data_IF_897041758933
#
_entry.id   IF_897041758933
#
_cell.length_a   1.000
_cell.length_b   1.000
_cell.length_c   1.000
_cell.angle_alpha   90.00
_cell.angle_beta   90.00
_cell.angle_gamma   90.00
#
_symmetry.space_group_name_H-M   'P 1'
#
loop_
_entity.id
_entity.type
_entity.pdbx_description
1 polymer ?
#
# COMPACT_ATOMS: atom_id res chain seq x y z
N UNK A 1 -12.42 21.84 5.25
CA UNK A 1 -11.38 21.42 4.72
C UNK A 1 -11.45 20.03 4.00
N UNK A 2 -11.09 19.30 3.02
CA UNK A 2 -11.53 18.01 2.64
C UNK A 2 -10.39 17.04 3.54
N UNK A 3 -10.90 16.15 3.50
CA UNK A 3 -9.62 15.03 4.71
C UNK A 3 -8.40 14.78 3.16
N UNK A 4 -7.53 14.30 3.78
CA UNK A 4 -6.15 14.24 2.98
C UNK A 4 -5.75 12.44 3.43
N UNK A 5 -5.81 12.13 1.92
CA UNK A 5 -4.99 10.55 2.05
C UNK A 5 -3.97 10.61 1.07
N UNK A 6 -3.03 9.61 1.94
CA UNK A 6 -1.76 9.02 1.10
C UNK A 6 -2.12 7.38 0.99
N UNK A 7 -1.82 7.51 -0.48
CA UNK A 7 -1.54 6.24 -1.30
C UNK A 7 -0.33 5.95 -1.64
N UNK A 8 0.63 4.75 -0.79
CA UNK A 8 1.87 4.63 -1.56
C UNK A 8 1.50 3.76 -2.20
N UNK A 9 2.45 4.13 -3.37
CA UNK A 9 2.07 2.81 -4.50
C UNK A 9 0.86 3.07 -5.08
N UNK A 10 0.48 4.12 -5.03
CA UNK A 10 -1.39 4.64 -5.63
C UNK A 10 -1.39 4.86 -7.19
N UNK A 11 -0.44 4.60 -7.91
CA UNK A 11 -0.54 5.15 -9.28
C UNK A 11 -1.58 3.66 -10.36
N UNK A 12 -1.49 2.41 -9.63
CA UNK A 12 -1.48 0.91 -10.24
C UNK A 12 -2.01 0.17 -9.64
N UNK A 13 -3.15 -0.53 -9.80
CA UNK A 13 -4.08 -1.63 -9.52
C UNK A 13 -4.73 -1.36 -8.24
N UNK A 14 -4.54 -2.08 -7.06
CA UNK A 14 -5.60 -1.73 -5.74
C UNK A 14 -5.25 -0.25 -5.62
N UNK A 15 -3.91 0.17 -5.54
CA UNK A 15 -3.46 2.06 -5.16
C UNK A 15 -4.56 2.71 -6.01
N UNK A 16 -4.36 2.50 -7.29
CA UNK A 16 -5.23 3.53 -8.40
C UNK A 16 -6.23 3.62 -8.10
N UNK A 17 -7.34 2.19 -7.66
CA UNK A 17 -8.47 2.41 -7.29
C UNK A 17 -8.85 2.63 -5.67
N UNK A 18 -7.81 2.63 -5.00
CA UNK A 18 -8.34 3.58 -3.45
C UNK A 18 -8.34 4.37 -3.76
N UNK A 19 -7.15 5.33 -4.54
CA UNK A 19 -7.36 6.76 -5.51
C UNK A 19 -8.44 7.69 -5.74
N UNK A 20 -9.04 6.65 -6.51
CA UNK A 20 -10.18 7.20 -7.40
C UNK A 20 -11.42 7.10 -6.82
N UNK A 21 -11.64 6.07 -5.80
CA UNK A 21 -12.58 5.60 -4.60
C UNK A 21 -12.48 6.95 -3.94
N UNK A 22 -11.72 6.80 -3.03
CA UNK A 22 -10.83 8.18 -2.10
C UNK A 22 -11.21 9.44 -2.29
N UNK A 23 -10.58 10.01 -3.99
CA UNK A 23 -11.07 11.07 -4.45
C UNK A 23 -12.85 11.51 -4.40
N UNK A 24 -13.33 10.45 -5.26
CA UNK A 24 -14.89 10.17 -5.12
C UNK A 24 -15.75 10.75 -4.13
N UNK A 25 -15.16 9.80 -2.88
CA UNK A 25 -15.36 10.14 -0.88
C UNK A 25 -15.18 11.71 -1.05
N UNK A 26 -14.29 12.73 -1.51
CA UNK A 26 -13.88 13.68 -1.21
C UNK A 26 -12.81 14.45 -0.88
N UNK A 27 -11.68 12.92 -0.75
CA UNK A 27 -10.57 13.41 0.01
C UNK A 27 -9.33 13.90 -1.02
N UNK A 28 -8.50 14.75 -0.35
CA UNK A 28 -7.71 15.12 -1.16
C UNK A 28 -6.66 14.13 -0.94
N UNK A 29 -6.11 13.26 -1.81
CA UNK A 29 -5.32 12.44 -2.39
C UNK A 29 -3.81 12.56 -3.10
N UNK A 30 -2.98 12.09 -1.92
CA UNK A 30 -1.68 11.95 -2.71
C UNK A 30 -0.94 10.61 -3.24
N UNK A 31 -0.93 10.54 -4.17
CA UNK A 31 -0.66 9.27 -5.15
C UNK A 31 0.73 9.39 -4.73
N UNK A 32 1.71 8.76 -4.49
CA UNK A 32 2.56 8.44 -4.53
C UNK A 32 3.37 7.54 -5.39
N UNK A 33 4.38 7.40 -6.03
CA UNK A 33 4.94 6.49 -6.72
C UNK A 33 6.94 6.26 -6.69
N UNK A 34 7.03 5.21 -6.87
CA UNK A 34 8.27 5.00 -7.09
C UNK A 34 9.30 5.03 -8.57
N UNK A 35 8.99 4.56 -9.23
CA UNK A 35 9.44 4.35 -10.73
C UNK A 35 7.92 4.87 -11.60
N UNK A 36 6.92 4.64 -11.94
CA UNK A 36 6.00 4.56 -12.85
C UNK A 36 5.29 6.07 -12.71
N UNK A 37 6.10 7.25 -12.71
CA UNK A 37 5.95 8.60 -13.34
C UNK A 37 4.48 9.00 -13.63
N UNK A 38 4.58 8.10 -14.95
CA UNK A 38 3.33 7.98 -16.18
C UNK A 38 1.99 7.76 -15.30
N UNK A 39 2.00 6.64 -15.29
CA UNK A 39 1.04 6.33 -14.68
C UNK A 39 0.35 7.01 -13.49
N UNK A 40 0.77 7.60 -13.04
CA UNK A 40 0.48 8.29 -11.55
C UNK A 40 -0.09 9.47 -11.86
N UNK A 41 0.70 10.13 -12.77
CA UNK A 41 0.52 11.67 -13.24
C UNK A 41 -0.72 11.79 -14.01
N UNK A 42 -1.19 10.31 -14.61
CA UNK A 42 -2.12 10.28 -15.80
C UNK A 42 -3.55 10.05 -14.63
N UNK A 43 -3.23 9.07 -13.80
CA UNK A 43 -4.12 9.23 -12.47
C UNK A 43 -4.85 10.28 -12.12
N UNK A 44 -3.49 11.38 -11.53
CA UNK A 44 -4.31 12.47 -11.03
C UNK A 44 -4.73 13.57 -11.71
N UNK A 45 -4.75 13.92 -12.73
CA UNK A 45 -4.93 14.24 -14.09
C UNK A 45 -6.51 13.54 -14.40
N UNK A 46 -6.71 12.80 -13.97
CA UNK A 46 -8.10 12.38 -14.00
C UNK A 46 -8.95 12.56 -13.43
N UNK A 47 -8.23 12.38 -11.69
CA UNK A 47 -8.96 12.95 -9.87
C UNK A 47 -9.04 14.36 -10.51
N UNK A 48 -8.08 15.30 -11.12
CA UNK A 48 -8.48 16.79 -11.14
C UNK A 48 -9.56 17.16 -11.89
N UNK A 49 -9.38 16.02 -13.19
CA UNK A 49 -10.70 16.49 -14.11
C UNK A 49 -12.12 16.61 -13.49
N UNK A 50 -12.17 15.20 -12.44
CA UNK A 50 -13.42 14.94 -11.51
C UNK A 50 -13.30 15.52 -10.39
N UNK A 51 -12.63 17.27 -10.16
CA UNK A 51 -12.73 17.86 -9.24
C UNK A 51 -12.04 17.66 -7.64
N UNK A 52 -11.60 16.28 -7.80
CA UNK A 52 -10.52 16.21 -6.37
C UNK A 52 -9.02 16.67 -6.73
N UNK A 53 -9.04 17.64 -5.43
CA UNK A 53 -7.30 17.45 -5.42
C UNK A 53 -6.57 16.91 -4.73
N UNK A 54 -5.53 16.63 -6.14
CA UNK A 54 -4.81 15.63 -6.08
C UNK A 54 -3.34 15.82 -6.22
N UNK A 55 -2.20 14.82 -5.80
CA UNK A 55 -1.03 15.42 -6.29
C UNK A 55 -0.41 14.12 -6.60
N UNK A 56 0.19 13.68 -7.44
CA UNK A 56 1.84 13.05 -7.59
C UNK A 56 2.67 12.70 -6.90
N UNK A 57 3.27 12.30 -6.40
CA UNK A 57 4.75 12.06 -5.60
C UNK A 57 5.32 11.28 -5.78
N UNK A 58 6.72 11.78 -6.14
CA UNK A 58 8.49 10.39 -6.37
C UNK A 58 8.79 9.94 -5.02
N UNK A 59 8.55 8.83 -4.22
CA UNK A 59 9.39 8.85 -3.03
C UNK A 59 9.06 6.99 -3.70
N UNK A 60 10.60 6.75 -2.62
CA UNK A 60 11.16 5.18 -2.61
C UNK A 60 10.54 5.10 -0.92
N UNK A 61 9.89 4.60 -0.67
CA UNK A 61 9.25 4.18 0.91
C UNK A 61 10.31 3.83 2.01
N UNK A 62 11.51 2.92 0.57
CA UNK A 62 12.23 2.11 1.89
C UNK A 62 13.67 3.51 2.02
N UNK A 63 13.11 4.64 1.81
CA UNK A 63 14.29 5.78 2.13
C UNK A 63 13.87 6.42 3.05
N UNK A 64 14.44 6.81 4.34
CA UNK A 64 13.47 7.56 5.26
C UNK A 64 13.42 8.81 5.45
N UNK A 65 14.05 9.70 4.80
CA UNK A 65 14.20 11.03 4.06
C UNK A 65 13.16 11.74 2.94
N UNK A 66 13.34 10.42 2.03
CA UNK A 66 12.29 10.37 1.40
C UNK A 66 10.82 10.49 1.75
N UNK A 67 10.34 9.57 2.49
CA UNK A 67 9.39 9.19 3.27
C UNK A 67 9.04 10.96 4.00
N UNK A 68 9.96 11.09 5.13
CA UNK A 68 9.77 12.05 5.39
C UNK A 68 9.29 13.61 4.67
N UNK A 69 10.47 13.32 3.46
CA UNK A 69 9.82 14.89 2.62
C UNK A 69 8.29 14.71 1.76
N UNK A 70 8.23 13.32 1.53
CA UNK A 70 6.61 12.72 0.90
C UNK A 70 5.67 13.51 2.19
N UNK A 71 5.67 13.29 3.43
CA UNK A 71 4.83 13.69 4.16
C UNK A 71 4.62 15.04 4.76
N UNK A 72 5.58 15.68 4.32
CA UNK A 72 6.21 17.12 4.36
C UNK A 72 5.51 17.79 3.26
N UNK A 73 5.39 17.46 2.40
CA UNK A 73 4.79 17.88 1.24
C UNK A 73 3.51 17.54 0.88
N UNK A 74 2.71 16.77 1.18
CA UNK A 74 1.42 16.67 1.46
C UNK A 74 0.97 17.14 2.75
N UNK A 75 1.13 17.87 3.73
CA UNK A 75 1.22 18.59 4.45
C UNK A 75 0.94 20.11 3.98
N UNK A 76 2.07 20.38 3.32
CA UNK A 76 1.86 21.43 2.68
C UNK A 76 1.00 22.06 1.18
N UNK A 77 0.65 21.19 0.57
CA UNK A 77 -0.19 20.96 -0.92
C UNK A 77 -1.79 20.38 -0.12
N UNK A 78 -1.66 19.37 0.60
CA UNK A 78 -3.16 18.68 0.70
C UNK A 78 -3.61 18.92 1.93
N UNK A 79 -2.82 19.85 3.18
CA UNK A 79 -2.98 19.45 4.07
C UNK A 79 -2.84 18.07 4.96
N UNK A 80 -3.04 18.54 6.52
CA UNK A 80 -2.79 17.50 7.61
C UNK A 80 -2.99 16.11 6.90
N UNK A 81 -2.05 15.28 6.83
CA UNK A 81 -3.12 13.82 6.55
C UNK A 81 -4.25 13.21 7.83
N UNK A 82 -5.34 12.54 7.38
CA UNK A 82 -5.99 12.02 8.28
C UNK A 82 -6.21 10.08 7.70
N UNK A 83 -5.39 9.88 6.57
CA UNK A 83 -5.64 8.58 6.24
C UNK A 83 -4.18 8.12 5.89
N UNK A 84 -3.93 6.85 5.55
CA UNK A 84 -2.67 6.16 5.11
C UNK A 84 -3.15 4.71 4.77
N UNK A 85 -2.88 5.02 2.97
CA UNK A 85 -2.96 3.38 2.91
C UNK A 85 -1.83 2.76 2.41
N UNK A 86 -0.60 2.22 3.18
CA UNK A 86 0.13 1.49 2.74
C UNK A 86 0.18 0.24 1.63
N UNK A 87 0.25 0.68 0.92
CA UNK A 87 0.23 -0.26 -0.78
C UNK A 87 1.44 -0.43 -1.44
N UNK A 88 2.22 0.13 -1.21
CA UNK A 88 3.47 -0.02 -2.01
C UNK A 88 4.10 -1.42 -1.63
N UNK A 89 4.59 -1.93 -2.48
CA UNK A 89 5.11 -3.53 -2.53
C UNK A 89 5.85 -4.02 -3.46
N UNK A 90 6.83 -4.71 -3.55
CA UNK A 90 7.32 -5.34 -4.85
C UNK A 90 7.16 -6.76 -4.30
N UNK A 91 7.18 -7.56 -5.59
CA UNK A 91 8.10 -9.26 -6.02
C UNK A 91 8.99 -9.21 -6.91
N UNK A 92 9.76 -10.47 -6.63
CA UNK A 92 10.26 -10.79 -7.22
C UNK A 92 10.20 -12.15 -7.98
N UNK A 93 11.16 -12.75 -8.79
CA UNK A 93 10.92 -13.69 -9.87
C UNK A 93 10.72 -14.76 -9.11
N UNK A 94 10.11 -16.02 -9.56
CA UNK A 94 9.63 -17.14 -8.64
C UNK A 94 11.17 -17.82 -8.29
N UNK A 95 11.19 -18.08 -7.33
CA UNK A 95 12.25 -18.99 -6.78
C UNK A 95 11.80 -19.85 -5.10
N UNK A 96 13.00 -20.95 -5.53
CA UNK A 96 12.68 -21.66 -3.76
C UNK A 96 13.73 -20.96 -3.05
N UNK A 97 13.50 -21.07 -1.49
CA UNK A 97 14.11 -20.71 -0.57
C UNK A 97 15.56 -20.80 -0.88
N UNK A 98 16.11 -21.57 -1.13
CA UNK A 98 17.60 -21.98 -1.33
C UNK A 98 18.28 -21.15 -2.76
N UNK A 99 17.53 -20.96 -3.71
CA UNK A 99 17.97 -20.08 -5.03
C UNK A 99 17.68 -18.23 -4.27
N UNK A 100 17.20 -18.17 -3.21
CA UNK A 100 16.99 -16.37 -3.10
C UNK A 100 18.66 -16.07 -2.32
N UNK A 101 18.87 -14.89 -2.61
CA UNK A 101 20.02 -14.12 -2.16
C UNK A 101 20.25 -12.87 -1.38
N UNK A 102 20.92 -12.91 -0.48
CA UNK A 102 21.00 -12.06 0.74
C UNK A 102 20.34 -10.52 0.28
N UNK A 103 20.78 -9.89 -0.86
CA UNK A 103 20.22 -8.89 -1.69
C UNK A 103 18.85 -8.64 -2.05
N UNK A 104 18.04 -9.99 -2.85
CA UNK A 104 16.98 -10.17 -3.24
C UNK A 104 16.00 -9.91 -1.87
N UNK A 105 15.84 -10.49 -0.63
CA UNK A 105 15.46 -10.91 0.93
C UNK A 105 15.45 -9.24 1.56
N UNK A 106 16.61 -8.57 1.54
CA UNK A 106 16.84 -7.23 2.22
C UNK A 106 15.97 -6.53 1.37
N UNK A 107 16.18 -6.15 -0.13
CA UNK A 107 15.37 -5.17 -1.54
C UNK A 107 13.58 -5.36 -0.85
N UNK A 108 13.09 -6.64 -0.82
CA UNK A 108 11.39 -7.08 -0.39
C UNK A 108 11.21 -6.61 1.01
N UNK A 109 12.28 -6.86 2.15
CA UNK A 109 11.94 -6.50 2.96
C UNK A 109 11.69 -4.90 3.63
N UNK A 110 12.93 -4.42 2.74
CA UNK A 110 13.12 -2.84 2.51
C UNK A 110 11.88 -1.77 2.43
N UNK A 111 11.37 -2.52 0.80
CA UNK A 111 10.34 -1.94 0.50
C UNK A 111 9.06 -2.09 1.23
N UNK A 112 8.66 -3.35 1.37
CA UNK A 112 7.50 -4.10 2.04
C UNK A 112 7.02 -4.15 3.27
N UNK A 113 8.00 -3.81 4.03
CA UNK A 113 8.17 -4.28 5.69
C UNK A 113 8.64 -2.99 6.27
N UNK A 114 9.75 -2.36 6.00
CA UNK A 114 10.72 -1.03 6.45
C UNK A 114 9.99 0.45 6.19
N UNK A 115 9.07 0.18 4.71
CA UNK A 115 8.79 1.58 4.06
C UNK A 115 7.49 1.77 4.56
N UNK A 116 6.83 0.33 5.03
CA UNK A 116 5.42 0.37 5.71
C UNK A 116 5.53 0.84 7.26
N UNK A 117 6.36 0.33 8.40
CA UNK A 117 7.13 1.36 9.61
C UNK A 117 7.46 2.86 9.42
N UNK A 118 8.05 3.08 8.09
CA UNK A 118 8.71 4.32 7.81
C UNK A 118 6.92 5.25 7.91
N UNK A 119 6.33 5.25 6.97
CA UNK A 119 4.77 5.98 6.23
C UNK A 119 4.13 5.76 7.57
N UNK A 120 3.90 4.74 8.41
CA UNK A 120 3.09 4.47 9.70
C UNK A 120 3.47 5.48 10.81
N UNK A 121 4.99 5.55 11.18
CA UNK A 121 5.80 6.56 11.64
C UNK A 121 5.42 7.66 11.23
N UNK A 122 5.58 8.12 10.45
CA UNK A 122 5.04 9.97 9.86
C UNK A 122 3.77 9.96 10.24
N UNK A 123 3.24 8.76 9.71
CA UNK A 123 1.59 9.13 10.12
C UNK A 123 0.88 9.47 11.33
N UNK A 124 1.34 8.68 12.21
CA UNK A 124 1.48 8.37 13.83
C UNK A 124 1.51 10.25 14.05
N UNK A 125 2.75 10.30 13.86
CA UNK A 125 3.32 11.99 14.18
C UNK A 125 2.62 13.14 14.07
N UNK A 126 1.66 13.09 13.16
CA UNK A 126 1.04 13.78 12.48
C UNK A 126 -0.60 13.84 13.16
N UNK A 127 -1.12 12.56 13.01
CA UNK A 127 -2.34 11.82 12.99
C UNK A 127 -2.49 12.25 14.60
N UNK A 128 -1.74 11.28 15.31
CA UNK A 128 -2.31 11.17 16.86
C UNK A 128 -2.50 12.58 17.55
N UNK A 129 -3.73 12.21 18.85
CA UNK A 129 -4.31 13.48 19.00
C UNK A 129 -2.71 13.60 20.44
N UNK A 130 -2.06 12.45 20.53
CA UNK A 130 -0.37 12.64 21.48
C UNK A 130 0.39 13.77 20.84
N UNK A 131 0.26 13.69 19.44
CA UNK A 131 1.14 15.05 19.34
C UNK A 131 0.34 16.22 18.82
N UNK A 132 -0.83 16.32 18.71
CA UNK A 132 -2.22 17.50 18.39
C UNK A 132 -2.01 17.36 17.18
N UNK A 133 -2.43 16.17 16.83
CA UNK A 133 -3.37 15.57 15.58
C UNK A 133 -4.92 15.70 15.89
N UNK A 134 -5.84 14.97 14.99
CA UNK A 134 -7.02 14.89 15.36
C UNK A 134 -7.50 13.52 14.95
N UNK A 135 -6.75 12.27 14.71
CA UNK A 135 -6.79 11.31 14.86
C UNK A 135 -7.06 10.93 13.16
N UNK A 136 -7.37 9.37 13.32
CA UNK A 136 -7.26 9.27 11.68
C UNK A 136 -7.50 7.39 11.43
N UNK A 137 -7.00 7.11 10.46
CA UNK A 137 -7.05 5.80 9.31
C UNK A 137 -5.90 5.12 9.47
N UNK A 138 -5.05 4.21 9.74
CA UNK A 138 -4.21 3.44 8.58
C UNK A 138 -4.34 2.26 7.85
N UNK A 139 -4.64 2.16 6.92
CA UNK A 139 -4.78 0.54 6.34
C UNK A 139 -4.00 0.42 5.57
N UNK A 140 -2.80 -1.19 6.09
CA UNK A 140 -1.92 -1.79 5.76
C UNK A 140 -2.70 -2.84 4.38
N UNK A 141 -1.78 -3.00 3.41
CA UNK A 141 -1.82 -4.26 2.11
C UNK A 141 -0.59 -5.15 2.91
N UNK A 142 -1.23 -6.60 3.41
CA UNK A 142 -1.11 -7.61 3.75
C UNK A 142 -1.20 -8.29 2.35
N UNK A 143 -1.29 -10.00 2.82
CA UNK A 143 -1.59 -10.70 1.46
C UNK A 143 -2.34 -12.35 2.09
N UNK A 144 -3.30 -12.99 1.39
CA UNK A 144 -3.17 -14.28 1.40
C UNK A 144 -1.88 -15.03 1.57
N UNK A 145 -0.94 -14.75 0.92
CA UNK A 145 0.45 -15.31 1.03
C UNK A 145 0.94 -15.34 2.31
N UNK A 146 0.44 -14.07 3.41
CA UNK A 146 0.99 -14.55 4.38
C UNK A 146 0.83 -15.52 5.31
N UNK A 147 -0.86 -16.02 4.81
CA UNK A 147 -1.44 -17.68 5.96
C UNK A 147 -0.82 -18.56 5.19
N UNK A 148 -0.38 -18.54 3.75
CA UNK A 148 -0.19 -19.62 2.35
C UNK A 148 1.22 -20.04 2.54
N UNK A 149 2.18 -19.39 2.64
CA UNK A 149 3.66 -19.02 2.86
C UNK A 149 4.70 -19.44 1.46
N UNK A 150 3.69 -19.41 0.29
CA UNK A 150 3.61 -18.89 -0.91
C UNK A 150 4.81 -19.79 -1.10
N UNK A 151 4.90 -21.40 -1.11
CA UNK A 151 6.13 -22.62 -0.93
C UNK A 151 7.03 -22.40 -2.70
N UNK A 152 7.55 -22.72 -2.75
CA UNK A 152 8.54 -22.80 -4.21
C UNK A 152 8.48 -21.68 -4.90
N UNK A 153 7.88 -20.62 -4.65
CA UNK A 153 7.16 -19.36 -5.33
C UNK A 153 7.97 -17.69 -4.58
N UNK A 154 7.56 -17.86 -3.69
CA UNK A 154 7.59 -16.35 -2.70
C UNK A 154 7.67 -16.24 -1.56
N UNK A 155 8.64 -17.10 -0.82
CA UNK A 155 8.74 -17.05 0.46
C UNK A 155 9.17 -15.74 1.12
N UNK A 156 9.88 -14.96 1.08
CA UNK A 156 10.67 -14.01 1.31
C UNK A 156 8.93 -12.86 1.34
N UNK A 157 8.61 -13.10 0.10
CA UNK A 157 7.25 -11.77 -0.51
C UNK A 157 6.17 -12.72 0.65
N UNK A 158 5.94 -13.43 1.68
CA UNK A 158 4.91 -14.02 2.27
C UNK A 158 5.39 -13.94 3.41
N UNK A 159 6.72 -13.74 4.03
CA UNK A 159 7.15 -13.54 5.33
C UNK A 159 6.74 -12.23 5.46
N UNK A 160 7.21 -11.17 4.46
CA UNK A 160 7.61 -9.91 4.20
C UNK A 160 5.78 -9.55 4.58
N UNK A 161 4.76 -10.09 4.23
CA UNK A 161 3.30 -9.74 4.31
C UNK A 161 2.64 -10.21 5.92
N UNK A 162 3.51 -11.77 6.16
CA UNK A 162 3.12 -11.81 7.89
C UNK A 162 3.33 -10.51 8.90
N UNK A 163 4.79 -9.94 8.24
CA UNK A 163 4.81 -9.11 9.15
C UNK A 163 4.52 -7.73 9.47
N UNK A 164 4.01 -7.44 7.95
CA UNK A 164 2.44 -6.33 8.00
C UNK A 164 1.79 -7.02 8.43
N UNK A 165 1.03 -8.32 9.20
CA UNK A 165 -0.06 -8.54 9.78
C UNK A 165 0.50 -7.69 11.11
N UNK A 166 1.40 -8.56 11.90
CA UNK A 166 1.98 -8.37 13.22
C UNK A 166 1.93 -6.51 13.62
N UNK A 167 2.63 -6.08 12.60
CA UNK A 167 2.93 -4.58 12.64
C UNK A 167 1.46 -4.33 12.91
N UNK A 168 0.26 -4.28 12.39
CA UNK A 168 -0.95 -3.89 12.41
C UNK A 168 -1.40 -4.08 13.52
N UNK A 169 -1.27 -5.60 14.58
CA UNK A 169 -1.59 -5.74 15.26
C UNK A 169 -0.66 -4.85 16.60
N UNK A 170 0.14 -4.63 16.47
CA UNK A 170 1.62 -4.06 17.48
C UNK A 170 0.61 -2.52 17.22
N UNK A 171 0.80 -1.51 16.49
CA UNK A 171 0.49 -0.43 16.00
C UNK A 171 -0.68 0.03 16.94
N UNK A 172 -1.99 -0.90 16.32
CA UNK A 172 -3.62 -0.54 16.78
C UNK A 172 -3.46 -0.71 18.40
N UNK A 173 -2.55 -1.65 18.83
CA UNK A 173 -2.48 -1.09 20.54
C UNK A 173 -2.04 -0.57 21.38
N UNK A 174 -0.82 -0.15 20.06
CA UNK A 174 -0.20 1.24 20.38
C UNK A 174 -0.79 2.81 20.76
N UNK A 175 -1.60 2.82 19.56
CA UNK A 175 -2.38 4.11 19.01
C UNK A 175 -3.46 4.21 19.56
N UNK A 176 -4.09 2.98 20.23
CA UNK A 176 -5.49 2.60 20.64
C UNK A 176 -6.23 4.28 21.08
N UNK A 177 -5.74 4.79 22.24
CA UNK A 177 -5.99 5.99 22.86
C UNK A 177 -5.90 6.93 22.53
N UNK A 178 -4.86 7.27 21.29
CA UNK A 178 -4.44 8.22 20.76
C UNK A 178 -5.70 8.67 19.33
N UNK A 179 -6.62 8.28 19.24
CA UNK A 179 -7.73 8.68 17.77
C UNK A 179 -7.50 7.80 16.69
N UNK A 180 -6.03 7.18 16.47
CA UNK A 180 -5.64 6.34 15.70
C UNK A 180 -6.37 4.95 15.71
N UNK A 181 -7.42 4.09 14.23
CA UNK A 181 -7.18 2.99 14.01
C UNK A 181 -6.77 2.32 12.87
N UNK A 182 -6.14 1.26 13.16
CA UNK A 182 -4.76 0.60 12.23
C UNK A 182 -5.30 -0.81 11.66
N UNK A 183 -6.27 -0.95 10.73
CA UNK A 183 -6.17 -2.47 10.21
C UNK A 183 -5.43 -2.68 8.76
N UNK A 184 -5.61 -4.48 8.70
CA UNK A 184 -5.00 -4.66 7.19
C UNK A 184 -6.25 -5.25 6.43
N UNK A 185 -6.03 -5.31 5.47
CA UNK A 185 -6.94 -6.09 4.52
C UNK A 185 -5.57 -7.08 3.85
N UNK A 186 -5.85 -8.37 3.47
CA UNK A 186 -5.49 -9.62 2.96
C UNK A 186 -5.84 -10.01 1.67
N UNK A 187 -5.67 -9.44 0.83
CA UNK A 187 -5.96 -9.90 -0.64
C UNK A 187 -5.85 -11.02 -1.32
N UNK A 188 -6.77 -11.93 -1.63
CA UNK A 188 -6.29 -13.60 -2.29
C UNK A 188 -5.63 -12.78 -3.71
N UNK A 189 -6.53 -13.92 -4.83
CA UNK A 189 -5.52 -13.60 -5.94
C UNK A 189 -6.45 -12.10 -6.56
N UNK A 190 -5.46 -11.37 -7.35
CA UNK A 190 -6.55 -10.33 -7.80
C UNK A 190 -5.96 -9.68 -9.13
N UNK A 191 -6.12 -9.34 -9.89
CA UNK A 191 -6.18 -9.21 -11.35
C UNK A 191 -5.17 -7.64 -11.05
N UNK A 192 -3.74 -8.08 -11.45
CA UNK A 192 -2.98 -6.56 -11.25
C UNK A 192 -1.57 -7.01 -11.86
N UNK A 193 -1.04 -5.95 -12.01
CA UNK A 193 0.63 -5.98 -12.67
C UNK A 193 1.24 -6.68 -12.35
N UNK A 194 1.16 -6.70 -10.74
CA UNK A 194 2.38 -7.05 -9.81
C UNK A 194 2.98 -8.70 -10.05
N UNK A 195 2.01 -9.46 -10.96
CA UNK A 195 2.18 -10.70 -11.07
C UNK A 195 2.96 -10.79 -12.39
N UNK A 196 3.22 -9.93 -13.69
CA UNK A 196 4.10 -9.71 -14.36
C UNK A 196 5.25 -9.25 -14.01
N UNK A 197 5.45 -8.72 -13.01
CA UNK A 197 6.65 -8.59 -12.19
C UNK A 197 7.31 -9.60 -11.44
N UNK A 198 6.51 -10.71 -11.01
CA UNK A 198 6.95 -11.67 -10.69
C UNK A 198 7.16 -12.88 -11.29
N UNK A 199 7.31 -12.74 -12.97
CA UNK A 199 7.78 -13.51 -13.92
C UNK A 199 6.65 -14.57 -14.34
N UNK A 200 5.51 -14.05 -14.02
CA UNK A 200 4.17 -15.04 -14.34
C UNK A 200 3.44 -14.25 -14.93
N UNK A 201 3.31 -14.05 -16.03
CA UNK A 201 1.98 -12.81 -16.60
C UNK A 201 0.67 -13.91 -16.92
N UNK A 202 0.78 -15.45 -17.02
CA UNK A 202 -0.15 -16.48 -16.91
C UNK A 202 -0.99 -16.45 -15.74
N UNK A 203 0.03 -16.11 -14.30
CA UNK A 203 -0.12 -16.57 -13.10
C UNK A 203 -1.97 -16.86 -12.80
N UNK A 204 -2.58 -15.70 -13.22
CA UNK A 204 -4.36 -15.56 -13.19
C UNK A 204 -5.15 -16.62 -13.60
N UNK A 205 -5.02 -17.44 -14.61
CA UNK A 205 -5.10 -18.58 -15.32
C UNK A 205 -5.61 -19.92 -14.77
N UNK A 206 -3.58 -19.60 -14.42
CA UNK A 206 -3.23 -21.12 -13.22
C UNK A 206 -3.95 -20.89 -12.01
N UNK A 207 -4.24 -20.10 -11.62
CA UNK A 207 -5.03 -19.65 -10.18
C UNK A 207 -6.25 -20.14 -9.84
N UNK A 208 -6.75 -19.52 -11.07
CA UNK A 208 -8.58 -19.60 -11.05
C UNK A 208 -9.03 -20.99 -10.94
N UNK A 209 -9.06 -21.98 -11.43
CA UNK A 209 -9.37 -22.75 -10.94
C UNK A 209 -9.47 -23.58 -9.47
N UNK A 210 -8.57 -22.76 -8.50
CA UNK A 210 -8.08 -22.94 -7.55
C UNK A 210 -9.14 -21.80 -6.77
N UNK A 211 -9.38 -21.24 -7.26
CA UNK A 211 -10.27 -20.14 -6.53
C UNK A 211 -11.52 -20.77 -5.92
N UNK A 212 -12.02 -21.11 -5.16
CA UNK A 212 -13.52 -20.83 -4.82
C UNK A 212 -14.84 -20.25 -5.54
N UNK A 213 -14.40 -18.82 -5.78
CA UNK A 213 -15.86 -18.27 -6.97
C UNK A 213 -15.47 -18.96 -8.49
N UNK A 214 -14.23 -19.85 -8.51
CA UNK A 214 -13.69 -19.69 -9.71
C UNK A 214 -13.47 -18.18 -10.73
N UNK A 215 -13.10 -17.64 -10.02
CA UNK A 215 -12.63 -16.50 -10.59
C UNK A 215 -11.62 -15.26 -9.16
N UNK A 216 -10.89 -15.32 -10.29
CA UNK A 216 -9.68 -14.13 -9.50
C UNK A 216 -10.46 -12.40 -8.80
N UNK A 217 -10.04 -11.85 -8.05
CA UNK A 217 -10.68 -10.45 -7.87
C UNK A 217 -10.30 -9.51 -8.26
N UNK A 218 -11.29 -8.58 -8.36
CA UNK A 218 -10.49 -7.24 -9.09
C UNK A 218 -9.71 -6.09 -8.12
N UNK A 219 -8.91 -5.43 -8.72
CA UNK A 219 -8.60 -4.14 -7.58
C UNK A 219 -9.85 -3.39 -6.95
N UNK A 220 -10.71 -3.13 -7.75
CA UNK A 220 -11.68 -2.06 -6.82
C UNK A 220 -12.66 -3.05 -6.01
N UNK A 221 -12.03 -4.37 -5.88
CA UNK A 221 -13.01 -5.32 -4.48
C UNK A 221 -11.95 -4.79 -3.59
N UNK A 222 -10.92 -5.02 -3.57
CA UNK A 222 -9.72 -4.45 -2.59
C UNK A 222 -10.15 -3.34 -1.96
N UNK A 223 -10.15 -2.04 -2.95
CA UNK A 223 -10.69 -0.77 -2.47
C UNK A 223 -11.88 -0.97 -1.83
N UNK A 224 -12.95 -1.26 -2.21
CA UNK A 224 -14.16 -1.02 -1.71
C UNK A 224 -13.92 -1.98 -0.19
N UNK A 225 -12.87 -2.67 0.32
CA UNK A 225 -12.55 -3.00 1.47
C UNK A 225 -12.15 -2.49 2.14
N UNK A 226 -11.05 -1.37 1.60
CA UNK A 226 -10.07 -0.41 2.07
C UNK A 226 -10.84 1.20 2.70
N UNK A 227 -12.10 1.69 1.82
CA UNK A 227 -12.43 2.78 1.77
C UNK A 227 -13.98 2.20 2.81
#
# INVERSE_FOLDING_TARGET
MSKCLIVTGGGIGIGAEVSQKAAKQGYSVCVNFHRDQTSAQILVRELEKEGANALAYQADVSQEEEVEALFQTVEKHLGTPEALVNNARILDLQTRVDGMNAERIQRIFAVNVTGSFLCAREAVKRMSTKYGGKGGSIVNLSSGAAKYGSPGEYVDYAASKAAIDTLTIGLAREVADEGLRVNAVRPGFIDTEIHQSGGEPDAMERVRPLVPMKRVGQAEEVANAIM
#
